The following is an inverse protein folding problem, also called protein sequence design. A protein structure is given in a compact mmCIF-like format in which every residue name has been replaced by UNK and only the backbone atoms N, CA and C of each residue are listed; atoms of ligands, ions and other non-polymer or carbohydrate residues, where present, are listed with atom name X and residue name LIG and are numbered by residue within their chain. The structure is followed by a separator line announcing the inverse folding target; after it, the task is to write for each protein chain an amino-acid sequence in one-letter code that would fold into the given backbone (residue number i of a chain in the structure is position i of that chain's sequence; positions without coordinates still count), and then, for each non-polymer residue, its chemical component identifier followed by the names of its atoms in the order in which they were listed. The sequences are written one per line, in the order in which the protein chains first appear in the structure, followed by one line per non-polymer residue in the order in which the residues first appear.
data_IF_393156137003
#
_entry.id   IF_393156137003
#
_cell.length_a   1.000
_cell.length_b   1.000
_cell.length_c   1.000
_cell.angle_alpha   90.00
_cell.angle_beta   90.00
_cell.angle_gamma   90.00
#
_symmetry.space_group_name_H-M   'P 1'
#
loop_
_entity.id
_entity.type
_entity.pdbx_description
1 polymer ?
#
# COMPACT_ATOMS: atom_id res chain seq x y z
N UNK A 1 16.11 -9.17 -2.44
CA UNK A 1 16.46 -8.05 -3.50
C UNK A 1 15.83 -7.06 -2.79
N UNK A 2 16.24 -6.59 -1.75
CA UNK A 2 15.40 -5.50 -0.96
C UNK A 2 15.98 -4.21 -0.36
N UNK A 3 15.17 -3.14 -0.06
CA UNK A 3 15.24 -1.60 0.32
C UNK A 3 16.21 -2.03 1.99
N UNK A 4 17.42 -1.59 2.52
CA UNK A 4 17.75 -1.69 3.64
C UNK A 4 17.07 -0.53 4.01
N UNK A 5 16.30 -0.70 5.46
CA UNK A 5 15.35 0.49 5.79
C UNK A 5 16.96 1.74 6.38
N UNK A 6 16.69 2.73 5.67
CA UNK A 6 17.61 3.92 6.64
C UNK A 6 16.89 4.22 7.80
N UNK A 7 18.28 4.98 8.55
CA UNK A 7 18.04 4.83 10.01
C UNK A 7 16.52 6.17 10.46
N UNK A 8 15.23 5.58 10.27
CA UNK A 8 14.19 6.59 10.61
C UNK A 8 14.05 6.60 11.65
N UNK A 9 14.03 8.05 12.52
CA UNK A 9 13.35 7.89 14.09
C UNK A 9 12.25 6.96 13.80
N UNK A 10 12.07 5.67 14.80
CA UNK A 10 10.95 5.46 14.77
C UNK A 10 9.33 6.27 14.87
N UNK A 11 8.93 5.89 14.61
CA UNK A 11 7.11 6.08 14.84
C UNK A 11 7.12 5.52 16.29
N UNK A 12 7.95 5.88 17.55
CA UNK A 12 7.88 6.15 18.81
C UNK A 12 6.04 5.80 19.09
N UNK A 13 5.67 4.88 19.26
CA UNK A 13 4.29 4.85 19.71
C UNK A 13 4.14 6.11 21.30
N UNK A 14 3.64 7.10 21.22
CA UNK A 14 3.45 8.00 22.42
C UNK A 14 2.31 7.17 23.12
N UNK A 15 2.42 6.17 24.12
CA UNK A 15 1.57 5.37 25.01
C UNK A 15 1.40 6.87 26.09
N UNK A 16 0.21 7.36 25.62
CA UNK A 16 -0.02 8.72 26.52
C UNK A 16 -0.20 7.96 27.65
N UNK A 17 1.41 8.19 28.56
CA UNK A 17 1.06 7.50 30.07
C UNK A 17 0.48 8.65 31.02
N UNK A 18 -1.14 8.91 31.28
CA UNK A 18 -1.71 9.19 32.47
C UNK A 18 -1.04 9.19 33.63
N UNK A 19 -0.08 10.39 33.46
CA UNK A 19 0.40 10.32 35.43
C UNK A 19 -0.88 10.58 36.18
N UNK A 20 -1.64 9.78 36.94
CA UNK A 20 -2.13 10.07 38.32
C UNK A 20 -1.02 10.82 39.28
N UNK A 21 -1.00 11.84 39.62
CA UNK A 21 -0.27 12.01 40.45
C UNK A 21 -0.97 12.42 41.99
N UNK A 22 -1.03 10.97 42.95
CA UNK A 22 -1.42 10.39 44.19
C UNK A 22 -0.24 11.91 44.70
N UNK A 23 -0.60 12.37 45.76
CA UNK A 23 0.02 13.31 46.75
C UNK A 23 -0.09 12.68 47.75
N UNK A 24 1.26 12.08 48.35
CA UNK A 24 1.12 11.69 49.65
C UNK A 24 2.04 12.75 50.47
N UNK A 25 1.03 13.56 51.36
CA UNK A 25 1.63 13.77 52.40
C UNK A 25 1.83 13.29 53.70
N UNK A 26 2.69 13.87 54.41
CA UNK A 26 3.55 13.04 55.81
C UNK A 26 2.79 13.82 57.03
N UNK A 27 2.38 12.54 57.89
CA UNK A 27 1.84 12.61 59.01
C UNK A 27 2.61 13.05 60.21
N UNK A 28 2.05 14.17 60.84
CA UNK A 28 2.64 14.44 62.30
C UNK A 28 1.31 15.15 62.89
N UNK A 29 1.29 14.70 64.46
CA UNK A 29 0.45 14.26 65.55
C UNK A 29 -0.51 15.61 65.88
N UNK A 30 -1.35 15.46 66.77
CA UNK A 30 -1.67 16.10 68.15
C UNK A 30 -3.50 16.11 68.40
N UNK A 31 -4.21 15.16 68.33
CA UNK A 31 -4.19 15.46 69.99
C UNK A 31 -5.84 16.09 70.14
N UNK A 32 -6.81 14.99 70.72
CA UNK A 32 -7.74 15.53 71.79
C UNK A 32 -8.97 16.08 70.89
N UNK A 33 -10.29 16.29 71.00
CA UNK A 33 -10.76 15.34 72.25
C UNK A 33 -12.88 15.37 71.73
N UNK A 34 -13.24 14.14 72.31
CA UNK A 34 -14.71 14.39 73.28
C UNK A 34 -15.85 15.31 72.76
N UNK A 35 -16.94 14.23 72.09
CA UNK A 35 -18.23 14.62 72.80
C UNK A 35 -19.54 14.43 71.73
N UNK A 36 -20.55 13.91 72.26
CA UNK A 36 -21.68 13.66 71.79
C UNK A 36 -22.24 13.81 69.91
N UNK A 37 -23.52 13.08 69.55
CA UNK A 37 -24.74 12.58 70.13
C UNK A 37 -25.75 12.98 69.03
N UNK A 38 -26.46 12.32 68.61
CA UNK A 38 -27.44 12.27 68.10
C UNK A 38 -28.24 12.03 66.86
N UNK A 39 -29.42 11.21 66.81
CA UNK A 39 -30.13 10.86 65.58
C UNK A 39 -31.45 11.55 65.03
N UNK A 40 -31.94 10.97 64.45
CA UNK A 40 -32.61 11.36 63.10
C UNK A 40 -33.61 12.55 62.60
N UNK A 41 -33.74 12.58 61.11
CA UNK A 41 -34.90 13.51 60.98
C UNK A 41 -35.11 13.47 58.80
N UNK A 42 -36.30 12.36 58.37
CA UNK A 42 -36.68 12.48 57.76
C UNK A 42 -37.48 14.20 57.09
N UNK A 43 -37.67 14.15 55.76
CA UNK A 43 -38.52 14.95 55.14
C UNK A 43 -38.42 14.86 53.67
N UNK A 44 -39.37 13.94 52.62
CA UNK A 44 -40.30 14.00 52.27
C UNK A 44 -40.95 14.55 51.29
N UNK A 45 -40.79 14.63 49.85
CA UNK A 45 -42.19 14.93 49.09
C UNK A 45 -41.69 14.40 47.67
N UNK A 46 -42.07 13.21 46.95
CA UNK A 46 -43.69 13.38 46.46
C UNK A 46 -44.49 13.91 45.91
N UNK A 47 -44.12 13.79 44.33
CA UNK A 47 -45.38 14.33 43.26
C UNK A 47 -45.69 13.13 42.52
N UNK A 48 -46.46 12.17 42.43
CA UNK A 48 -47.08 11.17 41.72
C UNK A 48 -48.00 11.69 40.44
N UNK A 49 -48.28 10.42 39.22
CA UNK A 49 -49.53 10.67 38.79
C UNK A 49 -48.51 11.56 37.33
N UNK A 50 -49.89 10.97 36.32
CA UNK A 50 -50.51 9.80 35.86
C UNK A 50 -50.43 9.43 34.10
N UNK A 51 -50.63 7.88 34.56
CA UNK A 51 -50.67 7.52 33.36
C UNK A 51 -51.94 7.29 32.11
N UNK A 52 -51.55 7.80 31.19
CA UNK A 52 -52.90 6.80 29.84
C UNK A 52 -52.47 6.40 28.80
N UNK A 53 -52.30 5.31 28.25
CA UNK A 53 -51.82 4.49 27.18
C UNK A 53 -53.14 4.33 26.84
N UNK A 54 -53.26 5.21 25.38
CA UNK A 54 -54.34 4.60 24.32
C UNK A 54 -54.03 3.81 23.49
N UNK A 55 -55.03 2.76 23.59
CA UNK A 55 -55.02 1.50 22.73
C UNK A 55 -55.87 2.09 21.70
N UNK A 56 -55.40 2.16 20.33
CA UNK A 56 -56.12 2.06 18.95
C UNK A 56 -56.33 0.77 18.38
N UNK A 57 -57.35 0.59 18.76
CA UNK A 57 -58.02 -0.84 17.24
C UNK A 57 -57.90 -0.73 15.79
N UNK A 58 -57.43 -1.31 14.91
CA UNK A 58 -57.23 -0.93 13.70
C UNK A 58 -59.22 -1.75 13.27
N UNK A 59 -59.53 -0.46 12.31
CA UNK A 59 -60.88 -0.76 11.55
C UNK A 59 -60.19 -1.43 10.04
N UNK A 60 -61.04 -2.49 9.84
CA UNK A 60 -61.35 -3.13 8.79
C UNK A 60 -61.32 -2.50 7.30
N UNK A 61 -60.64 -2.58 6.37
CA UNK A 61 -61.01 -1.78 4.98
C UNK A 61 -61.09 -3.15 4.18
N UNK A 62 -62.14 -2.31 3.03
CA UNK A 62 -62.64 -3.82 1.92
C UNK A 62 -61.93 -3.95 0.92
N UNK A 63 -61.71 -5.43 0.52
CA UNK A 63 -61.16 -5.48 -0.69
C UNK A 63 -61.48 -5.31 -1.91
N UNK A 64 -60.55 -4.50 -2.75
CA UNK A 64 -61.04 -3.93 -4.03
C UNK A 64 -60.65 -5.81 -5.00
N UNK A 65 -62.00 -6.02 -5.66
CA UNK A 65 -61.49 -6.89 -6.86
C UNK A 65 -61.24 -6.39 -7.83
N UNK A 66 -60.33 -5.97 -8.71
CA UNK A 66 -60.19 -5.82 -9.79
C UNK A 66 -59.12 -6.85 -10.76
N UNK A 67 -59.30 -7.31 -11.83
CA UNK A 67 -58.58 -8.11 -12.57
C UNK A 67 -57.36 -7.32 -13.41
N UNK A 68 -56.36 -7.19 -12.88
CA UNK A 68 -55.58 -6.15 -13.74
C UNK A 68 -55.04 -6.93 -14.96
N UNK A 69 -55.21 -6.50 -16.09
CA UNK A 69 -54.82 -7.64 -17.39
C UNK A 69 -53.11 -7.41 -17.54
N UNK A 70 -52.33 -8.29 -17.66
CA UNK A 70 -50.91 -8.49 -17.67
C UNK A 70 -50.33 -7.49 -18.49
N UNK A 71 -49.33 -6.62 -18.14
CA UNK A 71 -48.58 -5.83 -19.23
C UNK A 71 -47.37 -7.04 -19.96
N UNK A 72 -47.06 -6.73 -21.51
CA UNK A 72 -46.23 -7.64 -22.05
C UNK A 72 -44.78 -7.51 -21.40
N UNK A 73 -44.17 -8.68 -21.55
CA UNK A 73 -42.73 -8.85 -21.04
C UNK A 73 -41.66 -7.64 -21.96
N UNK A 74 -41.01 -7.00 -22.27
CA UNK A 74 -40.28 -6.32 -22.73
C UNK A 74 -39.28 -7.71 -23.40
N UNK A 75 -39.91 -7.55 -24.94
CA UNK A 75 -39.41 -8.01 -25.56
C UNK A 75 -37.01 -7.80 -25.26
N UNK A 76 -36.27 -8.54 -24.85
CA UNK A 76 -34.84 -8.63 -24.68
C UNK A 76 -34.31 -7.76 -26.29
N UNK A 77 -34.07 -6.80 -25.80
CA UNK A 77 -33.23 -6.30 -26.95
C UNK A 77 -31.85 -7.13 -27.74
N UNK A 78 -31.48 -7.56 -28.87
CA UNK A 78 -30.26 -8.34 -28.96
C UNK A 78 -29.09 -7.65 -28.67
N UNK A 79 -28.39 -7.85 -27.69
CA UNK A 79 -27.33 -6.98 -26.89
C UNK A 79 -26.15 -7.99 -28.36
N UNK A 80 -25.66 -6.89 -29.08
CA UNK A 80 -24.31 -6.64 -30.10
C UNK A 80 -23.10 -7.08 -28.81
N UNK A 81 -22.49 -8.11 -29.22
CA UNK A 81 -21.06 -8.49 -28.33
C UNK A 81 -20.42 -7.18 -28.44
N UNK A 82 -19.88 -6.93 -26.90
CA UNK A 82 -18.93 -5.60 -27.24
C UNK A 82 -17.76 -5.84 -27.48
N UNK A 83 -17.08 -5.08 -28.49
CA UNK A 83 -15.51 -5.49 -29.01
C UNK A 83 -14.84 -6.04 -28.42
N UNK A 84 -13.77 -7.24 -28.64
CA UNK A 84 -13.30 -8.39 -27.69
C UNK A 84 -12.03 -6.57 -27.41
N UNK A 85 -11.46 -7.16 -25.85
CA UNK A 85 -10.43 -5.75 -25.99
C UNK A 85 -9.27 -5.83 -27.03
N UNK A 86 -8.56 -5.43 -27.56
CA UNK A 86 -7.21 -5.42 -27.99
C UNK A 86 -6.61 -6.10 -27.11
N UNK A 87 -5.24 -7.30 -27.64
CA UNK A 87 -4.33 -7.88 -27.13
C UNK A 87 -3.40 -6.83 -26.88
N UNK A 88 -2.90 -7.75 -25.28
CA UNK A 88 -2.16 -6.93 -25.10
C UNK A 88 -0.56 -7.16 -25.87
N UNK A 89 0.07 -5.90 -26.13
CA UNK A 89 1.03 -5.40 -26.70
C UNK A 89 2.29 -6.53 -26.49
N UNK A 90 2.52 -7.06 -28.06
CA UNK A 90 3.66 -7.68 -28.04
C UNK A 90 4.94 -7.06 -27.10
N UNK A 91 5.37 -8.19 -26.38
CA UNK A 91 6.55 -6.90 -25.61
C UNK A 91 7.79 -8.16 -25.98
N UNK A 92 8.95 -7.71 -26.71
CA UNK A 92 10.49 -8.25 -27.26
C UNK A 92 11.45 -7.65 -26.58
N UNK A 93 12.14 -8.13 -25.61
CA UNK A 93 13.20 -7.91 -25.05
C UNK A 93 14.30 -7.29 -25.69
N UNK A 94 14.58 -7.10 -26.78
CA UNK A 94 14.73 -5.74 -28.01
C UNK A 94 14.42 -4.20 -27.75
N UNK A 95 13.12 -4.23 -27.16
CA UNK A 95 12.45 -2.85 -26.93
C UNK A 95 12.86 -2.35 -25.72
N UNK A 96 13.51 -3.12 -24.36
CA UNK A 96 14.23 -2.92 -23.58
C UNK A 96 15.63 -1.76 -23.61
N UNK A 97 15.33 -0.89 -22.65
CA UNK A 97 16.73 -0.02 -22.98
C UNK A 97 17.08 0.21 -21.27
N UNK A 98 18.11 -0.22 -20.50
CA UNK A 98 18.25 0.09 -19.58
C UNK A 98 18.89 1.55 -19.03
N UNK A 99 19.11 2.14 -20.06
CA UNK A 99 19.16 3.56 -19.66
C UNK A 99 17.81 4.62 -19.45
N UNK A 100 16.50 4.01 -19.97
CA UNK A 100 15.33 4.81 -19.40
C UNK A 100 14.22 3.61 -19.45
N UNK A 101 14.18 2.74 -18.42
CA UNK A 101 13.43 1.51 -18.07
C UNK A 101 11.95 2.18 -18.05
N UNK A 102 11.75 3.60 -18.00
CA UNK A 102 10.28 4.36 -17.26
C UNK A 102 10.83 5.73 -17.55
N UNK A 103 9.67 6.27 -18.29
CA UNK A 103 9.95 7.75 -18.05
C UNK A 103 9.92 8.34 -16.55
N UNK A 104 10.42 9.76 -16.69
CA UNK A 104 9.76 10.39 -15.35
C UNK A 104 8.16 11.01 -15.43
N UNK A 105 7.95 11.42 -16.27
CA UNK A 105 6.65 10.84 -16.78
C UNK A 105 5.42 10.21 -16.38
N UNK A 106 6.03 9.25 -16.64
CA UNK A 106 4.83 7.58 -16.48
C UNK A 106 5.36 7.53 -14.96
N UNK A 107 6.51 7.91 -14.49
CA UNK A 107 6.85 6.88 -12.88
C UNK A 107 6.32 8.51 -11.88
N UNK A 108 6.04 9.18 -12.19
CA UNK A 108 5.60 10.49 -11.19
C UNK A 108 4.09 10.74 -11.77
N UNK A 109 3.38 10.58 -12.78
CA UNK A 109 2.35 10.74 -12.49
C UNK A 109 1.43 9.76 -11.64
N UNK A 110 1.37 11.05 -10.29
CA UNK A 110 0.12 10.24 -9.86
C UNK A 110 -1.16 10.24 -9.84
N UNK A 111 -2.05 10.85 -10.44
CA UNK A 111 -3.25 11.00 -10.63
C UNK A 111 -3.49 10.05 -12.30
N UNK A 112 -2.44 9.30 -12.87
CA UNK A 112 -2.89 8.26 -14.06
C UNK A 112 -3.80 7.06 -13.20
N UNK A 113 -3.82 6.97 -12.60
CA UNK A 113 -5.32 6.07 -12.19
C UNK A 113 -5.80 6.71 -10.97
N UNK A 114 -7.77 6.62 -11.36
CA UNK A 114 -8.61 6.56 -10.23
C UNK A 114 -8.55 5.61 -9.20
N UNK A 115 -9.13 6.07 -8.09
CA UNK A 115 -9.48 4.88 -7.22
C UNK A 115 -10.17 3.89 -8.28
N UNK A 116 -11.26 4.34 -8.79
CA UNK A 116 -12.42 3.38 -9.86
C UNK A 116 -11.30 2.49 -10.67
N UNK A 117 -10.32 3.22 -11.21
CA UNK A 117 -9.48 2.46 -12.04
C UNK A 117 -8.40 1.32 -11.47
N UNK A 118 -8.27 1.49 -10.50
CA UNK A 118 -7.21 0.79 -9.66
C UNK A 118 -8.03 -0.49 -9.10
N UNK A 119 -9.49 0.02 -8.92
CA UNK A 119 -10.20 -0.89 -8.44
C UNK A 119 -10.63 -1.98 -9.52
N UNK A 120 -11.09 -1.74 -10.31
CA UNK A 120 -11.35 -2.35 -11.66
C UNK A 120 -10.67 -3.25 -12.32
N UNK A 121 -8.81 -2.51 -12.33
CA UNK A 121 -7.45 -3.01 -12.86
C UNK A 121 -7.69 -4.09 -11.85
N UNK A 122 -7.78 -4.24 -10.71
CA UNK A 122 -7.80 -5.41 -9.52
C UNK A 122 -8.70 -6.36 -9.80
N UNK A 123 -10.15 -6.26 -10.18
CA UNK A 123 -11.07 -6.62 -10.62
C UNK A 123 -10.98 -7.77 -11.76
N UNK A 124 -10.13 -7.28 -12.66
CA UNK A 124 -9.95 -7.60 -14.12
C UNK A 124 -9.06 -8.43 -13.68
N UNK A 125 -7.96 -8.76 -12.88
CA UNK A 125 -6.90 -9.27 -13.27
C UNK A 125 -7.40 -10.91 -12.34
N UNK A 126 -6.58 -11.94 -13.08
CA UNK A 126 -6.90 -13.32 -12.49
C UNK A 126 -6.20 -13.40 -11.27
N UNK A 127 -7.02 -14.30 -10.38
CA UNK A 127 -6.30 -13.85 -8.71
C UNK A 127 -6.77 -15.19 -8.89
N UNK A 128 -5.83 -16.22 -7.81
CA UNK A 128 -6.17 -17.05 -6.82
C UNK A 128 -5.28 -17.36 -5.65
N UNK A 129 -5.87 -16.42 -4.59
CA UNK A 129 -5.24 -16.33 -3.11
C UNK A 129 -5.22 -17.78 -1.90
N UNK A 130 -3.77 -17.44 -1.59
CA UNK A 130 -3.77 -19.16 -0.78
C UNK A 130 -3.96 -18.01 0.69
N UNK A 131 -4.05 -19.19 1.42
CA UNK A 131 -3.67 -19.06 3.11
C UNK A 131 -5.06 -18.36 3.46
N UNK A 132 -6.40 -18.60 2.67
CA UNK A 132 -7.54 -18.03 3.34
C UNK A 132 -7.67 -16.30 3.61
N UNK A 133 -6.22 -15.48 2.69
CA UNK A 133 -6.87 -14.08 2.43
C UNK A 133 -7.11 -13.64 1.24
N UNK A 134 -7.97 -12.52 0.92
CA UNK A 134 -9.07 -12.22 0.13
C UNK A 134 -7.87 -11.47 -1.05
N UNK A 135 -8.51 -12.24 -2.23
CA UNK A 135 -8.05 -11.20 -3.59
C UNK A 135 -7.74 -9.28 -3.42
N UNK A 136 -6.95 -8.65 -3.84
CA UNK A 136 -7.09 -7.11 -3.93
C UNK A 136 -8.23 -6.23 -3.88
N UNK A 137 -8.62 -6.90 -4.97
CA UNK A 137 -10.32 -6.55 -5.23
C UNK A 137 -10.98 -6.75 -4.11
N UNK A 138 -11.06 -7.33 -3.18
CA UNK A 138 -11.75 -7.86 -2.19
C UNK A 138 -10.94 -7.40 -0.75
N UNK A 139 -10.08 -7.21 -0.82
CA UNK A 139 -9.12 -6.94 0.45
C UNK A 139 -9.75 -5.54 0.98
N UNK A 140 -9.83 -5.85 2.07
CA UNK A 140 -9.91 -4.30 3.33
C UNK A 140 -8.82 -4.41 4.74
N UNK A 141 -8.71 -3.03 4.59
CA UNK A 141 -7.95 -2.91 5.91
C UNK A 141 -8.06 -1.59 6.73
N UNK A 142 -7.76 -1.30 7.98
CA UNK A 142 -8.31 -0.30 8.85
C UNK A 142 -6.81 0.48 9.01
N UNK A 143 -6.77 1.61 8.31
CA UNK A 143 -5.17 2.13 8.32
C UNK A 143 -5.07 3.26 8.74
N UNK A 144 -3.45 3.71 9.03
CA UNK A 144 -3.75 4.45 10.08
C UNK A 144 -2.99 5.67 9.86
N UNK A 145 -3.59 6.92 10.33
CA UNK A 145 -2.91 8.31 9.74
C UNK A 145 -1.05 8.77 9.81
N UNK A 146 -0.57 8.74 8.67
CA UNK A 146 0.63 9.15 8.28
C UNK A 146 0.49 10.63 8.34
N UNK A 147 1.50 11.17 9.02
CA UNK A 147 1.64 12.69 9.12
C UNK A 147 2.98 12.88 7.87
N UNK A 148 3.04 14.38 7.76
CA UNK A 148 3.70 14.72 6.04
C UNK A 148 4.80 14.67 6.63
N UNK A 149 5.53 13.93 6.05
CA UNK A 149 7.11 14.26 5.70
C UNK A 149 7.94 15.34 5.41
N UNK A 150 9.24 15.80 5.79
CA UNK A 150 9.59 16.65 4.95
C UNK A 150 9.69 16.82 3.70
N UNK A 151 9.99 18.25 3.67
CA UNK A 151 9.72 18.92 2.12
C UNK A 151 10.18 17.57 0.40
N UNK A 152 9.31 18.00 -0.18
CA UNK A 152 9.79 16.91 -1.11
C UNK A 152 9.28 15.31 -1.17
N UNK A 153 9.35 14.58 -0.17
CA UNK A 153 8.36 13.64 0.21
C UNK A 153 7.43 13.51 0.10
N UNK A 154 6.80 12.48 1.01
CA UNK A 154 5.03 12.14 0.89
C UNK A 154 4.45 12.90 2.15
N UNK A 155 3.65 13.46 1.35
CA UNK A 155 2.55 14.18 1.59
C UNK A 155 1.67 13.57 3.01
N UNK A 156 0.75 14.19 3.92
CA UNK A 156 -0.36 13.60 4.99
C UNK A 156 -0.45 12.19 4.71
N UNK A 157 -0.89 10.91 4.92
CA UNK A 157 -1.76 10.10 4.68
C UNK A 157 -2.93 9.87 5.66
N UNK A 158 -4.16 10.53 5.54
CA UNK A 158 -4.99 9.81 6.38
C UNK A 158 -5.59 9.16 6.19
N UNK A 159 -5.20 8.02 7.64
CA UNK A 159 -6.31 6.57 7.37
C UNK A 159 -7.62 6.94 7.82
N UNK A 160 -8.14 5.76 7.42
CA UNK A 160 -9.68 5.33 8.01
C UNK A 160 -9.45 3.77 7.75
N UNK A 161 -10.69 3.51 8.65
CA UNK A 161 -11.43 2.30 8.42
C UNK A 161 -11.75 1.54 7.62
N UNK A 162 -11.57 0.22 7.45
CA UNK A 162 -12.42 -0.68 6.34
C UNK A 162 -12.20 -0.40 4.71
N UNK A 163 -10.50 0.60 4.36
CA UNK A 163 -10.56 1.15 3.23
C UNK A 163 -9.98 0.00 2.16
N UNK A 164 -10.59 -0.15 0.79
CA UNK A 164 -10.11 -1.44 0.04
C UNK A 164 -8.67 -0.79 -0.50
N UNK A 165 -8.24 -2.09 -1.05
CA UNK A 165 -6.55 -1.93 -1.56
C UNK A 165 -6.54 -0.72 -2.70
N UNK A 166 -7.71 -0.57 -3.57
CA UNK A 166 -7.45 0.41 -4.32
C UNK A 166 -7.29 1.83 -3.62
N UNK A 167 -8.15 1.89 -3.05
CA UNK A 167 -8.19 3.15 -1.61
C UNK A 167 -6.72 3.74 -1.35
N UNK A 168 -6.03 2.49 -0.69
CA UNK A 168 -4.67 2.50 0.28
C UNK A 168 -3.52 3.38 -0.78
N UNK A 169 -3.69 2.29 -1.98
CA UNK A 169 -3.03 2.57 -3.15
C UNK A 169 -2.67 4.11 -3.69
N UNK A 170 -4.56 4.39 -4.28
CA UNK A 170 -4.40 5.75 -4.59
C UNK A 170 -4.20 6.82 -3.52
N UNK A 171 -4.29 6.41 -2.39
CA UNK A 171 -3.88 7.66 -1.23
C UNK A 171 -2.20 8.09 -0.96
N UNK A 172 -1.89 6.82 -1.46
CA UNK A 172 -0.11 6.64 -1.12
C UNK A 172 0.26 7.18 -2.21
N UNK A 173 -0.07 6.93 -3.57
CA UNK A 173 0.34 7.87 -4.88
C UNK A 173 -0.06 9.01 -5.02
N UNK A 174 -1.12 9.63 -4.40
CA UNK A 174 -1.17 10.96 -4.24
C UNK A 174 -0.30 11.73 -2.96
N UNK A 175 -0.12 10.53 -1.65
CA UNK A 175 0.71 11.57 -0.69
C UNK A 175 2.35 11.58 -1.44
N UNK A 176 2.50 10.76 -1.78
CA UNK A 176 4.51 10.42 -2.25
C UNK A 176 4.23 10.88 -3.46
N UNK A 177 3.49 11.17 -4.59
CA UNK A 177 3.66 11.88 -6.14
C UNK A 177 4.04 10.72 -6.93
N UNK A 178 3.48 9.60 -7.27
CA UNK A 178 3.84 8.18 -7.66
C UNK A 178 3.29 7.67 -8.25
N UNK A 179 3.39 7.47 -9.92
CA UNK A 179 2.07 6.79 -10.26
C UNK A 179 1.47 5.61 -9.64
N UNK A 180 0.35 5.27 -9.30
CA UNK A 180 -0.68 4.13 -9.21
C UNK A 180 -0.03 2.40 -10.05
N UNK A 181 -0.27 2.76 -11.56
CA UNK A 181 0.71 1.94 -11.86
C UNK A 181 1.97 0.94 -11.52
N UNK A 182 2.98 1.84 -11.03
CA UNK A 182 4.41 1.50 -10.75
C UNK A 182 4.09 1.12 -9.37
N UNK A 183 3.31 1.68 -8.40
CA UNK A 183 3.01 0.63 -7.08
C UNK A 183 2.61 -0.57 -7.35
N UNK A 184 1.42 -1.01 -8.67
CA UNK A 184 0.85 -2.48 -8.86
C UNK A 184 2.06 -3.18 -9.27
N UNK A 185 2.70 -2.63 -10.25
CA UNK A 185 3.88 -3.53 -10.66
C UNK A 185 4.90 -4.12 -10.16
N UNK A 186 5.16 -3.05 -9.26
CA UNK A 186 6.11 -3.53 -7.79
C UNK A 186 5.39 -4.21 -6.73
N UNK A 187 4.54 -4.35 -6.14
CA UNK A 187 3.60 -5.72 -5.61
C UNK A 187 3.36 -6.28 -6.26
N UNK A 188 3.13 -6.64 -7.54
CA UNK A 188 3.24 -8.17 -8.22
C UNK A 188 4.81 -8.45 -8.68
N UNK A 189 5.68 -7.90 -9.00
CA UNK A 189 7.18 -8.42 -8.94
C UNK A 189 7.62 -8.38 -7.50
N UNK A 190 7.20 -7.97 -6.67
CA UNK A 190 7.54 -8.35 -4.95
C UNK A 190 7.24 -9.39 -5.15
N UNK A 191 5.69 -9.62 -4.55
CA UNK A 191 5.36 -10.95 -4.06
C UNK A 191 3.81 -11.32 -4.84
N UNK A 192 3.69 -11.11 -6.05
CA UNK A 192 2.77 -11.60 -7.16
C UNK A 192 1.81 -11.25 -6.18
N UNK A 193 1.16 -10.47 -5.68
CA UNK A 193 -0.13 -10.23 -4.94
C UNK A 193 -1.51 -9.80 -5.44
N UNK A 194 -1.00 -9.38 -6.75
CA UNK A 194 -2.28 -9.21 -7.65
C UNK A 194 -2.65 -10.72 -7.93
N UNK A 195 -2.02 -11.41 -8.77
CA UNK A 195 -2.88 -12.82 -8.85
C UNK A 195 -2.44 -13.74 -8.39
N UNK A 196 -1.99 -13.45 -6.85
CA UNK A 196 -1.64 -15.02 -5.94
C UNK A 196 -1.48 -14.71 -4.87
N UNK A 197 -2.01 -13.50 -3.79
CA UNK A 197 -1.72 -13.25 -2.64
C UNK A 197 -1.98 -14.25 -1.86
N UNK A 198 -1.17 -13.81 -0.64
CA UNK A 198 -1.29 -14.90 0.65
C UNK A 198 -0.70 -13.62 2.26
N UNK A 199 -1.02 -14.62 3.18
CA UNK A 199 -0.56 -14.14 4.62
C UNK A 199 0.74 -13.39 4.72
N UNK A 200 1.80 -14.17 4.14
CA UNK A 200 2.87 -13.86 3.88
C UNK A 200 3.07 -12.30 3.14
N UNK A 201 2.45 -12.50 1.43
CA UNK A 201 2.60 -11.22 1.01
C UNK A 201 1.58 -9.92 1.17
N UNK A 202 0.57 -10.41 1.98
CA UNK A 202 0.20 -8.94 2.50
C UNK A 202 1.18 -8.33 3.80
N UNK A 203 1.71 -9.09 4.40
CA UNK A 203 2.58 -8.51 5.53
C UNK A 203 4.03 -7.50 4.83
N UNK A 204 4.08 -7.84 3.56
CA UNK A 204 5.58 -7.98 2.87
C UNK A 204 5.00 -7.03 1.67
N UNK A 205 4.12 -6.60 1.23
CA UNK A 205 3.95 -6.32 0.00
C UNK A 205 4.91 -5.68 -1.35
N UNK A 206 5.49 -4.97 -0.92
CA UNK A 206 6.92 -4.63 -1.63
C UNK A 206 7.65 -4.70 -1.54
N UNK A 207 8.26 -5.83 -0.51
CA UNK A 207 9.30 -6.25 0.21
C UNK A 207 10.38 -5.51 1.06
N UNK A 208 9.49 -3.91 0.92
CA UNK A 208 10.23 -3.21 2.51
C UNK A 208 10.83 -3.43 3.62
N UNK A 209 12.04 -2.90 3.89
CA UNK A 209 12.74 -4.02 5.46
C UNK A 209 12.60 -5.31 5.46
N UNK A 210 12.92 -6.40 4.47
CA UNK A 210 13.42 -7.64 3.82
C UNK A 210 14.63 -7.74 3.79
N UNK A 211 16.15 -7.51 4.54
CA UNK A 211 17.14 -7.48 3.96
C UNK A 211 17.79 -8.67 3.34
N UNK A 212 18.62 -9.17 2.41
CA UNK A 212 19.30 -9.78 1.69
C UNK A 212 19.91 -10.73 2.25
N UNK A 213 20.57 -9.98 3.29
CA UNK A 213 21.50 -10.71 4.42
C UNK A 213 21.88 -10.58 5.40
N UNK A 214 21.56 -11.53 6.33
CA UNK A 214 21.42 -10.99 8.17
C UNK A 214 22.65 -11.56 8.34
N UNK A 215 23.73 -11.55 9.47
CA UNK A 215 24.68 -12.23 10.49
C UNK A 215 23.93 -13.95 10.34
N UNK A 216 24.77 -14.48 9.67
CA UNK A 216 24.80 -16.11 9.53
C UNK A 216 23.89 -16.28 8.28
N UNK A 217 23.25 -16.15 7.43
CA UNK A 217 22.19 -15.74 5.94
C UNK A 217 20.89 -15.79 7.14
N UNK A 218 20.42 -14.96 8.76
CA UNK A 218 19.27 -15.29 8.99
C UNK A 218 17.80 -13.48 8.49
N UNK A 219 18.61 -13.18 7.56
CA UNK A 219 18.00 -11.84 7.37
C UNK A 219 16.63 -12.36 7.59
N UNK A 220 15.38 -11.28 8.14
CA UNK A 220 14.32 -11.76 8.68
C UNK A 220 13.86 -10.01 8.46
N UNK A 221 12.60 -10.13 7.63
CA UNK A 221 12.07 -8.91 7.70
C UNK A 221 12.01 -8.29 8.81
N UNK A 222 11.99 -7.03 9.31
CA UNK A 222 11.61 -6.46 10.53
C UNK A 222 10.17 -5.98 10.42
N UNK A 223 9.58 -7.02 11.38
CA UNK A 223 8.21 -7.02 11.44
C UNK A 223 7.52 -5.45 12.09
N UNK A 224 8.14 -4.37 12.31
CA UNK A 224 7.60 -3.26 12.69
C UNK A 224 6.87 -2.76 11.21
N UNK A 225 7.79 -3.25 9.78
CA UNK A 225 7.03 -2.96 8.69
C UNK A 225 6.16 -3.47 8.10
N UNK A 226 5.77 -4.27 8.91
CA UNK A 226 4.42 -5.42 7.74
C UNK A 226 3.01 -4.38 7.60
N UNK A 227 2.39 -5.05 7.01
CA UNK A 227 1.21 -4.87 6.73
C UNK A 227 1.02 -3.66 5.40
N UNK A 228 -0.34 -3.78 4.90
CA UNK A 228 -0.25 -3.66 3.65
C UNK A 228 -0.39 -2.26 3.33
N UNK A 229 -0.97 -1.20 3.68
CA UNK A 229 -1.00 -0.12 3.86
C UNK A 229 1.16 0.24 4.04
N UNK A 230 1.55 -0.35 5.14
CA UNK A 230 2.98 0.47 5.33
C UNK A 230 3.97 0.16 4.97
N UNK A 231 3.94 -0.90 3.91
CA UNK A 231 4.53 -1.48 2.99
C UNK A 231 4.26 -0.29 1.27
N UNK A 232 2.76 -0.21 1.24
CA UNK A 232 2.92 0.44 0.04
C UNK A 232 3.45 2.26 0.01
N UNK A 233 2.89 2.33 1.97
CA UNK A 233 3.99 3.88 1.92
C UNK A 233 5.05 4.34 1.86
N UNK A 234 5.69 3.34 2.58
CA UNK A 234 6.87 3.29 2.83
C UNK A 234 7.91 2.96 1.29
N UNK A 235 7.65 2.59 0.95
CA UNK A 235 8.12 1.98 -0.74
C UNK A 235 7.67 3.39 -1.87
N UNK A 236 6.73 3.73 -1.39
CA UNK A 236 6.62 4.84 -2.13
C UNK A 236 7.23 6.33 -1.80
N UNK A 237 7.35 6.04 -0.45
CA UNK A 237 8.18 7.30 0.08
C UNK A 237 10.17 7.25 -0.04
N UNK A 238 10.36 5.80 -0.49
CA UNK A 238 11.44 5.53 -0.55
C UNK A 238 11.64 5.94 -1.94
N UNK A 239 11.29 6.01 -2.88
CA UNK A 239 11.63 6.53 -4.47
C UNK A 239 11.51 7.99 -4.13
N UNK A 240 10.42 8.66 -3.22
CA UNK A 240 11.31 10.12 -3.20
C UNK A 240 12.25 10.72 -2.05
N UNK A 241 12.54 9.47 -1.62
CA UNK A 241 13.72 9.85 -0.98
C UNK A 241 15.28 9.83 -1.60
N UNK A 242 14.91 8.54 -2.99
CA UNK A 242 15.92 8.61 -4.08
C UNK A 242 15.60 9.29 -4.80
N UNK A 243 15.00 10.42 -5.12
CA UNK A 243 14.84 11.73 -5.72
C UNK A 243 15.50 12.59 -5.34
N UNK A 244 15.05 13.26 -3.69
CA UNK A 244 15.20 14.13 -3.35
C UNK A 244 17.07 14.43 -3.32
N UNK A 245 17.79 12.85 -2.95
CA UNK A 245 18.91 12.73 -2.29
C UNK A 245 19.84 12.00 -3.36
N UNK A 246 19.96 12.34 -5.16
CA UNK A 246 19.93 11.23 -5.91
C UNK A 246 21.63 10.43 -5.86
N UNK A 247 22.84 11.59 -5.13
CA UNK A 247 24.14 11.22 -5.45
C UNK A 247 24.21 11.04 -3.34
N UNK A 248 23.97 12.04 -2.66
CA UNK A 248 24.47 12.36 -1.56
C UNK A 248 23.64 12.65 -0.45
N UNK A 249 23.44 11.60 0.32
CA UNK A 249 22.12 11.16 1.29
C UNK A 249 22.35 11.97 2.52
N UNK A 250 21.76 13.16 2.98
CA UNK A 250 22.55 13.76 4.33
C UNK A 250 22.52 12.76 5.50
N UNK A 251 23.52 13.08 6.07
CA UNK A 251 24.06 12.35 7.28
C UNK A 251 24.98 10.72 6.99
N UNK A 252 24.81 10.79 5.46
CA UNK A 252 25.91 9.73 4.76
C UNK A 252 27.34 10.02 4.28
N UNK A 253 28.18 9.46 4.54
CA UNK A 253 29.50 9.17 3.96
C UNK A 253 30.11 8.60 2.65
N UNK A 254 28.67 7.96 1.70
CA UNK A 254 29.06 7.13 0.54
C UNK A 254 28.02 7.81 -0.14
N UNK A 255 28.03 8.13 -1.55
CA UNK A 255 27.29 8.41 -2.82
C UNK A 255 26.60 6.61 -3.52
N UNK A 256 25.60 7.38 -3.55
CA UNK A 256 24.17 6.27 -4.18
C UNK A 256 25.29 5.81 -5.57
N UNK A 257 24.88 4.61 -5.21
CA UNK A 257 25.76 3.59 -6.24
C UNK A 257 25.32 3.68 -7.89
N UNK A 258 23.63 4.23 -7.94
CA UNK A 258 23.06 4.64 -9.58
C UNK A 258 22.51 5.83 -8.93
N UNK A 259 22.63 6.71 -10.08
CA UNK A 259 22.47 8.14 -10.44
C UNK A 259 22.80 8.51 -12.01
N UNK A 260 22.29 9.66 -12.22
CA UNK A 260 21.87 10.03 -13.74
C UNK A 260 23.78 9.97 -14.43
N UNK A 261 23.91 9.64 -15.70
CA UNK A 261 24.91 9.69 -16.54
C UNK A 261 25.40 8.05 -16.64
N UNK A 262 26.50 7.74 -17.03
CA UNK A 262 26.90 6.75 -17.04
C UNK A 262 27.52 6.37 -15.91
N UNK A 263 26.87 4.64 -15.49
CA UNK A 263 27.59 4.02 -14.14
C UNK A 263 27.51 2.85 -14.86
N UNK A 264 28.08 1.73 -14.05
CA UNK A 264 28.73 0.48 -14.71
C UNK A 264 27.24 -0.35 -13.58
N UNK A 265 26.59 -1.22 -14.51
CA UNK A 265 25.17 -2.29 -13.85
C UNK A 265 25.64 -3.37 -13.88
N UNK A 266 26.04 -4.12 -13.34
CA UNK A 266 26.09 -5.65 -13.56
C UNK A 266 24.95 -6.59 -13.50
N UNK A 267 25.41 -8.05 -14.16
CA UNK A 267 23.90 -8.74 -14.64
C UNK A 267 23.46 -9.12 -13.59
N UNK A 268 24.53 -9.56 -12.28
CA UNK A 268 24.15 -10.82 -11.64
C UNK A 268 25.33 -10.31 -10.16
N UNK A 269 24.61 -9.90 -9.13
CA UNK A 269 25.40 -10.33 -7.82
C UNK A 269 26.49 -10.83 -7.93
N UNK A 270 27.25 -11.58 -8.92
CA UNK A 270 28.32 -12.61 -9.08
C UNK A 270 29.12 -11.57 -10.16
N UNK A 271 29.92 -10.93 -9.78
CA UNK A 271 30.99 -10.03 -10.25
C UNK A 271 31.18 -11.00 -11.53
N UNK A 272 31.71 -12.08 -11.98
CA UNK A 272 32.20 -13.23 -12.84
C UNK A 272 31.27 -13.00 -13.59
N UNK A 273 30.28 -12.48 -13.69
CA UNK A 273 28.49 -12.33 -14.70
C UNK A 273 28.82 -11.15 -15.51
N UNK A 274 30.00 -10.43 -14.97
CA UNK A 274 30.23 -8.90 -15.62
C UNK A 274 28.92 -8.17 -15.97
N UNK A 275 29.16 -6.94 -16.93
CA UNK A 275 28.21 -5.72 -16.49
C UNK A 275 28.59 -5.42 -17.94
N UNK A 276 28.08 -4.15 -18.39
CA UNK A 276 28.07 -2.85 -19.18
C UNK A 276 28.13 -1.46 -18.51
N UNK A 277 28.39 -0.46 -19.09
CA UNK A 277 28.14 0.97 -19.12
C UNK A 277 26.53 0.92 -19.05
N UNK A 278 26.33 1.72 -18.77
CA UNK A 278 24.07 2.24 -18.83
C UNK A 278 24.64 3.94 -18.39
N UNK A 279 24.45 4.41 -19.52
CA UNK A 279 23.47 5.68 -19.13
C UNK A 279 22.42 6.03 -19.06
N UNK A 280 22.47 6.21 -17.75
CA UNK A 280 20.99 6.41 -17.19
C UNK A 280 20.88 7.86 -17.17
N UNK A 281 19.31 7.95 -17.65
CA UNK A 281 18.49 9.43 -18.77
C UNK A 281 18.01 9.88 -17.70
N UNK A 282 17.44 9.20 -16.69
CA UNK A 282 16.43 10.17 -15.99
C UNK A 282 16.28 9.43 -14.15
N UNK A 283 15.36 10.13 -13.33
CA UNK A 283 15.56 10.06 -12.52
C UNK A 283 14.89 9.02 -11.39
N UNK A 284 13.76 8.25 -12.55
CA UNK A 284 13.04 7.05 -12.07
C UNK A 284 13.57 6.17 -12.45
N UNK A 285 14.53 6.19 -13.80
CA UNK A 285 15.34 4.71 -14.02
C UNK A 285 16.58 4.43 -13.24
N UNK A 286 16.91 5.63 -12.71
CA UNK A 286 17.97 5.61 -11.45
C UNK A 286 17.48 5.30 -9.67
N UNK A 287 16.31 5.78 -9.65
CA UNK A 287 15.49 5.24 -8.80
C UNK A 287 14.83 3.66 -8.58
N UNK A 288 14.84 2.94 -9.96
CA UNK A 288 14.81 1.77 -9.85
C UNK A 288 15.73 0.55 -9.45
N UNK A 289 17.05 0.95 -10.14
CA UNK A 289 17.90 0.54 -9.80
C UNK A 289 18.37 0.50 -7.97
N UNK A 290 18.42 1.80 -7.83
CA UNK A 290 18.23 1.57 -6.04
C UNK A 290 17.43 0.81 -5.41
N UNK A 291 16.33 0.53 -5.94
CA UNK A 291 14.91 -0.38 -5.73
C UNK A 291 15.22 -2.01 -5.80
N UNK A 292 16.25 -1.91 -7.09
CA UNK A 292 16.03 -3.32 -7.57
C UNK A 292 17.27 -3.00 -8.28
N UNK A 293 18.96 -3.38 -7.91
CA UNK A 293 19.62 -3.56 -8.31
C UNK A 293 20.12 -4.57 -9.97
N UNK A 294 21.05 -4.39 -10.74
CA UNK A 294 21.29 -4.97 -11.75
C UNK A 294 20.43 -4.97 -13.27
N UNK A 295 20.60 -5.31 -14.33
CA UNK A 295 20.43 -4.61 -15.96
C UNK A 295 20.52 -6.50 -16.35
N UNK A 296 19.24 -6.47 -16.60
CA UNK A 296 19.45 -8.00 -17.21
C UNK A 296 20.38 -7.96 -18.51
N UNK A 297 20.65 -9.54 -18.71
CA UNK A 297 21.57 -9.89 -19.57
C UNK A 297 21.10 -10.11 -21.03
N UNK A 298 21.52 -10.60 -22.19
CA UNK A 298 21.31 -10.92 -23.47
C UNK A 298 20.13 -12.49 -23.41
N UNK A 299 20.67 -13.45 -22.34
CA UNK A 299 19.81 -14.29 -21.87
C UNK A 299 18.32 -14.33 -21.37
N UNK A 300 18.25 -13.41 -20.44
CA UNK A 300 17.01 -12.63 -19.58
C UNK A 300 16.03 -12.06 -20.49
N UNK A 301 16.27 -10.82 -21.60
CA UNK A 301 15.67 -10.52 -22.34
C UNK A 301 16.05 -11.37 -23.93
N UNK A 302 16.36 -12.07 -24.38
CA UNK A 302 16.18 -13.27 -25.33
C UNK A 302 14.27 -14.38 -24.43
N UNK A 303 14.38 -14.17 -23.86
CA UNK A 303 13.05 -14.34 -22.93
C UNK A 303 12.03 -13.63 -21.93
N UNK A 304 11.93 -12.90 -22.01
CA UNK A 304 11.63 -11.76 -21.49
C UNK A 304 10.21 -12.21 -20.35
N UNK A 305 9.25 -13.46 -20.65
CA UNK A 305 8.77 -13.94 -19.53
C UNK A 305 8.78 -14.69 -19.31
N UNK A 306 10.66 -15.72 -19.36
CA UNK A 306 10.88 -16.61 -18.69
C UNK A 306 12.13 -16.57 -18.19
N UNK A 307 12.85 -17.70 -17.96
CA UNK A 307 14.01 -18.00 -17.15
C UNK A 307 15.10 -17.54 -18.31
N UNK A 308 16.62 -17.23 -17.93
CA UNK A 308 17.18 -17.02 -18.64
C UNK A 308 18.68 -17.90 -17.75
N UNK A 309 19.97 -17.68 -18.09
CA UNK A 309 21.09 -18.43 -17.70
C UNK A 309 21.13 -17.97 -15.87
N UNK A 310 22.58 -18.32 -15.50
CA UNK A 310 22.46 -18.42 -14.26
C UNK A 310 23.69 -16.67 -14.00
N UNK A 311 23.35 -15.72 -14.86
CA UNK A 311 23.68 -14.50 -15.14
C UNK A 311 22.46 -13.48 -14.97
N UNK A 312 21.72 -14.15 -15.26
CA UNK A 312 20.11 -13.07 -16.03
C UNK A 312 19.85 -12.60 -14.72
N UNK A 313 19.31 -11.40 -14.38
CA UNK A 313 18.57 -10.48 -13.66
C UNK A 313 17.39 -10.06 -13.78
N UNK A 314 16.63 -10.64 -13.48
CA UNK A 314 14.83 -10.49 -13.52
C UNK A 314 14.19 -8.95 -13.22
N UNK A 315 14.80 -8.72 -12.32
CA UNK A 315 13.72 -7.52 -11.38
C UNK A 315 13.52 -6.26 -12.55
N UNK A 316 14.17 -5.20 -13.43
CA UNK A 316 14.02 -4.36 -13.68
C UNK A 316 13.53 -4.20 -15.13
N UNK A 317 13.70 -5.50 -15.48
CA UNK A 317 13.04 -6.48 -16.96
C UNK A 317 11.90 -6.88 -16.52
N UNK A 318 11.39 -7.72 -15.64
CA UNK A 318 10.13 -7.93 -15.00
C UNK A 318 9.12 -6.52 -14.55
N UNK A 319 9.61 -5.83 -13.91
CA UNK A 319 9.47 -4.28 -13.60
C UNK A 319 8.67 -3.77 -15.30
N UNK A 320 9.52 -3.49 -16.23
CA UNK A 320 9.16 -3.24 -17.23
C UNK A 320 8.54 -3.68 -18.56
N UNK A 321 8.59 -5.02 -18.46
CA UNK A 321 7.62 -6.18 -18.93
C UNK A 321 6.12 -5.73 -18.65
N UNK A 322 5.90 -5.59 -17.11
CA UNK A 322 4.66 -5.78 -16.78
C UNK A 322 3.68 -4.84 -16.55
N UNK A 323 4.85 -3.97 -16.51
CA UNK A 323 4.39 -2.26 -17.31
C UNK A 323 3.88 -2.34 -18.09
N UNK A 324 4.36 -2.70 -19.33
CA UNK A 324 4.54 -2.60 -20.67
C UNK A 324 3.05 -3.92 -21.11
N UNK A 325 3.04 -4.17 -20.51
CA UNK A 325 1.66 -5.77 -21.05
C UNK A 325 0.52 -5.05 -20.38
N UNK A 326 0.84 -4.10 -18.81
CA UNK A 326 -0.62 -3.69 -18.43
C UNK A 326 -1.21 -2.48 -18.66
N UNK A 327 -0.05 -1.45 -19.34
CA UNK A 327 -0.84 0.13 -19.23
C UNK A 327 0.25 0.51 -20.23
N UNK A 328 0.75 -0.20 -20.94
CA UNK A 328 1.25 0.06 -22.81
C UNK A 328 3.02 0.64 -22.30
N UNK A 329 3.63 1.25 -23.24
CA UNK A 329 4.67 2.26 -23.43
C UNK A 329 5.45 2.70 -22.40
N UNK A 330 6.60 1.89 -21.40
CA UNK A 330 7.08 3.05 -20.21
C UNK A 330 7.99 3.98 -21.08
N UNK A 331 7.99 4.50 -21.76
CA UNK A 331 8.34 5.63 -22.31
C UNK A 331 7.72 6.41 -23.48
#
# INVERSE_FOLDING_TARGET
MIMRAPSIPSLVRRRSARRSIVTALVAAVGVSALLFGGVPGSSAAAATRDQAAATATPTPTPKPTGSTPATPKPTAKPSTPAPAAPAPPTVRGTDFDPGEIISDENFYDANAMSEADVQAFFASQPCTPKDGVPCLADFRDSTESVPAAEPGHCEAYRGAVNESAARIVTKVAHACGINPKVLLVLMQKEQSLITGPSEYGYARAMGWGCPDTGPNFSASCDADYFGFQNQVYRSAWQFRQYTLYPLNVPGESYQRAYHLGSVYIQYSPDAACGGTQVDIRNQATANLYLYTPYQPNAAALANVSGTGDACSAYGNRNFWRLYTEWFGPAV
#
